data_IF_614975693054
#
_entry.id   IF_614975693054
#
_cell.length_a   1.000
_cell.length_b   1.000
_cell.length_c   1.000
_cell.angle_alpha   90.00
_cell.angle_beta   90.00
_cell.angle_gamma   90.00
#
_symmetry.space_group_name_H-M   'P 1'
#
loop_
_entity.id
_entity.type
_entity.pdbx_description
1 polymer ?
#
# COMPACT_ATOMS: atom_id res chain seq x y z
N UNK A 1 18.96 -21.28 -13.78
CA UNK A 1 19.83 -20.32 -14.98
C UNK A 1 20.09 -19.19 -14.62
N UNK A 2 21.24 -18.54 -14.01
CA UNK A 2 21.69 -17.36 -14.10
C UNK A 2 21.13 -15.77 -15.23
N UNK A 3 20.40 -15.17 -14.03
CA UNK A 3 20.36 -14.11 -14.43
C UNK A 3 20.72 -13.15 -13.33
N UNK A 4 21.81 -11.81 -13.99
CA UNK A 4 22.52 -11.03 -12.83
C UNK A 4 21.99 -11.02 -11.13
N UNK A 5 23.15 -11.10 -10.47
CA UNK A 5 23.25 -11.25 -9.24
C UNK A 5 21.76 -9.53 -9.12
N UNK A 6 21.06 -9.41 -8.97
CA UNK A 6 20.47 -8.29 -8.07
C UNK A 6 19.42 -9.61 -7.30
N UNK A 7 19.82 -9.17 -6.09
CA UNK A 7 18.65 -9.70 -5.02
C UNK A 7 17.32 -8.26 -5.85
N UNK A 8 16.47 -9.20 -5.85
CA UNK A 8 15.73 -8.48 -6.27
C UNK A 8 14.61 -8.50 -4.60
N UNK A 9 15.07 -7.46 -3.81
CA UNK A 9 14.47 -7.51 -2.68
C UNK A 9 13.21 -7.88 -2.96
N UNK A 10 11.94 -8.45 -2.12
CA UNK A 10 10.60 -8.88 -2.37
C UNK A 10 10.36 -7.47 -2.42
N UNK A 11 9.33 -7.35 -3.15
CA UNK A 11 8.63 -5.87 -3.08
C UNK A 11 8.54 -5.36 -1.98
N UNK A 12 8.85 -3.95 -1.49
CA UNK A 12 8.94 -3.61 -0.48
C UNK A 12 7.42 -3.09 -0.07
N UNK A 13 6.51 -3.65 0.71
CA UNK A 13 4.88 -3.41 0.19
C UNK A 13 5.11 -2.05 1.25
N UNK A 14 4.70 -0.90 0.61
CA UNK A 14 4.80 0.74 0.99
C UNK A 14 3.81 0.77 2.64
N UNK A 15 4.60 1.35 3.52
CA UNK A 15 3.81 1.26 4.65
C UNK A 15 2.12 1.84 4.63
N UNK A 16 2.06 2.69 3.84
CA UNK A 16 1.00 3.40 3.53
C UNK A 16 0.05 2.40 2.37
N UNK A 17 0.39 1.39 1.62
CA UNK A 17 -0.65 0.32 0.71
C UNK A 17 -0.60 -0.03 1.96
N UNK A 18 0.46 -0.71 3.03
CA UNK A 18 -0.43 -1.81 3.70
C UNK A 18 -1.59 -1.47 4.92
N UNK A 19 -1.33 0.28 5.00
CA UNK A 19 -2.25 0.53 6.26
C UNK A 19 -3.82 0.63 5.39
N UNK A 20 -3.53 0.95 4.23
CA UNK A 20 -5.02 1.23 3.11
C UNK A 20 -5.70 -0.08 3.34
N UNK A 21 -4.53 -1.46 2.63
CA UNK A 21 -5.21 -2.74 2.62
C UNK A 21 -6.01 -3.16 4.02
N UNK A 22 -5.29 -2.63 5.53
CA UNK A 22 -5.79 -2.89 6.89
C UNK A 22 -7.15 -2.30 6.46
N UNK A 23 -7.33 -0.96 6.57
CA UNK A 23 -8.78 -0.58 6.64
C UNK A 23 -9.64 -1.04 5.34
N UNK A 24 -9.34 -1.80 4.26
CA UNK A 24 -10.02 -2.40 3.80
C UNK A 24 -10.50 -3.76 3.78
N UNK A 25 -9.98 -4.35 4.41
CA UNK A 25 -10.30 -5.42 5.47
C UNK A 25 -10.93 -5.18 6.28
N UNK A 26 -11.05 -4.43 7.48
CA UNK A 26 -11.37 -3.65 8.14
C UNK A 26 -13.22 -3.78 7.99
N UNK A 27 -13.33 -3.10 6.58
CA UNK A 27 -14.94 -2.52 5.63
C UNK A 27 -15.17 -3.56 4.74
N UNK A 28 -14.61 -4.75 4.64
CA UNK A 28 -14.70 -5.63 3.56
C UNK A 28 -15.92 -5.97 2.87
N UNK A 29 -16.64 -6.34 4.17
CA UNK A 29 -18.08 -6.35 3.64
C UNK A 29 -18.75 -5.01 2.59
N UNK A 30 -18.68 -3.91 3.06
CA UNK A 30 -19.44 -2.69 2.53
C UNK A 30 -18.24 -2.66 1.35
N UNK A 31 -17.22 -2.48 0.97
CA UNK A 31 -16.35 -2.19 -0.15
C UNK A 31 -16.53 -4.00 -0.81
N UNK A 32 -16.88 -4.97 -0.78
CA UNK A 32 -17.54 -5.68 -1.87
C UNK A 32 -18.71 -5.10 -2.20
N UNK A 33 -19.84 -4.61 -1.13
CA UNK A 33 -21.16 -4.04 -1.87
C UNK A 33 -20.80 -2.69 -2.58
N UNK A 34 -20.33 -1.65 -2.22
CA UNK A 34 -20.25 -0.49 -3.28
C UNK A 34 -18.81 -1.39 -4.66
N UNK A 35 -18.13 -2.03 -4.84
CA UNK A 35 -17.94 -2.81 -6.14
C UNK A 35 -18.98 -3.06 -6.84
N UNK A 36 -19.58 -4.02 -6.40
CA UNK A 36 -20.92 -4.77 -6.88
C UNK A 36 -22.47 -3.28 -7.24
N UNK A 37 -22.37 -2.43 -6.24
CA UNK A 37 -23.19 -1.50 -6.77
C UNK A 37 -22.83 -0.66 -7.58
N UNK A 38 -21.32 -0.28 -8.06
CA UNK A 38 -20.72 0.56 -8.98
C UNK A 38 -21.37 1.07 -10.39
N UNK A 39 -21.33 1.87 -11.19
CA UNK A 39 -21.70 1.47 -12.34
C UNK A 39 -20.61 1.34 -13.39
N UNK A 40 -18.93 1.72 -13.18
CA UNK A 40 -18.02 1.53 -13.39
C UNK A 40 -16.69 1.74 -12.19
N UNK A 41 -15.78 1.22 -12.95
CA UNK A 41 -14.25 1.12 -11.84
C UNK A 41 -13.94 2.54 -11.32
N UNK A 42 -14.08 4.19 -11.77
CA UNK A 42 -14.33 5.11 -11.81
C UNK A 42 -15.11 5.56 -10.01
N UNK A 43 -16.19 5.12 -10.69
CA UNK A 43 -17.18 5.03 -9.55
C UNK A 43 -17.18 4.47 -8.24
N UNK A 44 -16.68 3.27 -8.42
CA UNK A 44 -16.34 2.35 -7.17
C UNK A 44 -15.40 2.90 -6.71
N UNK A 45 -13.76 2.89 -7.19
CA UNK A 45 -13.11 4.04 -6.68
C UNK A 45 -13.39 5.20 -5.95
N UNK A 46 -13.93 6.06 -6.48
CA UNK A 46 -14.37 7.21 -5.49
C UNK A 46 -15.19 6.72 -4.46
N UNK A 47 -16.31 5.71 -4.52
CA UNK A 47 -17.30 5.86 -3.03
C UNK A 47 -16.11 5.10 -2.37
N UNK A 48 -15.47 3.95 -2.43
CA UNK A 48 -14.69 3.23 -1.89
C UNK A 48 -13.65 4.65 -0.89
N UNK A 49 -12.91 5.30 -1.69
CA UNK A 49 -12.24 5.92 -0.91
C UNK A 49 -12.81 6.82 -0.19
N UNK A 50 -13.93 7.54 -0.54
CA UNK A 50 -14.55 8.54 -0.01
C UNK A 50 -14.91 7.52 1.74
N UNK A 51 -15.64 6.34 1.91
CA UNK A 51 -15.63 5.81 2.68
C UNK A 51 -14.57 5.51 4.04
N UNK A 52 -13.61 5.46 3.45
CA UNK A 52 -12.12 4.96 4.12
C UNK A 52 -10.98 6.17 4.20
N UNK A 53 -11.92 6.78 3.90
CA UNK A 53 -11.02 8.36 3.68
C UNK A 53 -9.57 8.69 3.41
N UNK A 54 -9.23 7.54 2.12
CA UNK A 54 -7.53 7.57 1.24
C UNK A 54 -8.18 7.66 0.37
N UNK A 55 -6.66 7.88 -0.44
CA UNK A 55 -7.12 8.40 -2.02
C UNK A 55 -7.07 7.57 -3.17
N UNK A 56 -7.85 7.96 -4.20
CA UNK A 56 -8.21 7.23 -5.24
C UNK A 56 -7.23 6.40 -5.70
N UNK A 57 -5.96 6.56 -6.06
CA UNK A 57 -4.62 6.14 -6.74
C UNK A 57 -4.96 5.32 -5.75
N UNK A 58 -4.57 5.29 -3.77
CA UNK A 58 -4.39 4.06 -3.14
C UNK A 58 -5.41 3.11 -3.38
N UNK A 59 -6.15 3.80 -3.58
CA UNK A 59 -7.37 1.96 -3.16
C UNK A 59 -7.23 1.22 -4.47
N UNK A 60 -6.89 2.12 -5.97
CA UNK A 60 -6.58 1.29 -7.12
C UNK A 60 -5.50 0.44 -6.90
N UNK A 61 -4.24 0.74 -6.48
CA UNK A 61 -3.29 0.43 -6.02
C UNK A 61 -3.51 -1.06 -4.77
N UNK A 62 -4.18 -1.09 -3.86
CA UNK A 62 -5.18 -1.54 -3.16
C UNK A 62 -5.99 -2.80 -3.76
N UNK A 63 -6.41 -2.02 -4.76
CA UNK A 63 -7.70 -3.75 -5.50
C UNK A 63 -6.61 -4.40 -6.35
N UNK A 64 -5.40 -3.65 -7.13
CA UNK A 64 -4.54 -4.34 -8.00
C UNK A 64 -3.51 -5.75 -7.28
N UNK A 65 -3.85 -5.66 -5.41
CA UNK A 65 -3.27 -7.03 -4.93
C UNK A 65 -4.30 -8.16 -4.52
N UNK A 66 -3.17 -8.92 -4.63
CA UNK A 66 -3.71 -10.16 -4.98
C UNK A 66 -4.71 -10.55 -3.52
N UNK A 67 -6.06 -11.08 -4.30
CA UNK A 67 -7.13 -11.57 -2.94
C UNK A 67 -6.32 -12.02 -2.08
N UNK A 68 -5.30 -12.98 -2.11
CA UNK A 68 -4.86 -13.56 -0.41
C UNK A 68 -4.38 -12.55 0.39
N UNK A 69 -4.12 -11.22 -0.30
CA UNK A 69 -3.94 -10.34 1.14
C UNK A 69 -4.85 -9.95 2.39
N UNK A 70 -6.12 -10.55 1.68
CA UNK A 70 -7.31 -10.43 2.67
C UNK A 70 -8.08 -11.68 3.33
N UNK A 71 -6.38 -12.74 3.42
CA UNK A 71 -6.46 -13.65 4.65
C UNK A 71 -6.06 -13.38 5.74
N UNK A 72 -6.90 -14.04 6.64
CA UNK A 72 -5.97 -13.78 8.08
C UNK A 72 -4.63 -13.81 8.04
N UNK A 73 -3.75 -14.71 7.62
CA UNK A 73 -2.61 -14.95 8.17
C UNK A 73 -1.45 -13.49 7.55
N UNK A 74 -2.16 -12.58 6.42
CA UNK A 74 -1.46 -11.66 5.63
C UNK A 74 -1.44 -10.48 6.44
N UNK A 75 -2.84 -10.76 7.46
CA UNK A 75 -3.11 -9.38 8.02
C UNK A 75 -2.22 -9.31 8.98
N UNK A 76 -1.37 -9.79 9.73
CA UNK A 76 -0.76 -10.02 10.83
C UNK A 76 0.94 -9.22 10.30
N UNK A 77 1.51 -9.77 8.81
CA UNK A 77 2.46 -8.87 8.17
C UNK A 77 2.29 -7.48 7.97
N UNK A 78 0.87 -7.28 7.79
CA UNK A 78 0.59 -6.10 6.68
C UNK A 78 0.38 -5.37 8.27
N UNK A 79 -0.11 -5.16 9.30
CA UNK A 79 -0.04 -4.79 10.39
C UNK A 79 1.36 -4.76 10.95
N UNK A 80 2.43 -5.05 10.83
CA UNK A 80 3.59 -4.97 10.99
C UNK A 80 4.18 -3.93 10.28
N UNK A 81 3.85 -4.06 8.20
CA UNK A 81 4.55 -3.10 7.81
C UNK A 81 3.70 -1.77 8.20
N UNK A 82 2.31 -1.87 8.30
CA UNK A 82 1.74 -0.34 8.65
C UNK A 82 2.53 0.49 9.72
N UNK A 83 2.64 -0.51 10.77
CA UNK A 83 3.30 0.15 11.89
C UNK A 83 4.80 0.28 11.92
N UNK A 84 5.43 -0.02 10.45
CA UNK A 84 6.73 0.69 10.83
C UNK A 84 6.83 2.09 10.73
N UNK A 85 8.04 2.73 11.32
CA UNK A 85 8.28 4.04 11.14
C UNK A 85 8.64 4.35 9.67
N UNK A 86 8.20 5.60 9.52
CA UNK A 86 8.75 6.39 7.98
C UNK A 86 10.27 5.87 7.96
N UNK A 87 11.05 5.58 7.20
CA UNK A 87 12.05 5.26 6.78
C UNK A 87 12.91 6.78 6.92
N UNK A 88 13.92 7.19 8.40
CA UNK A 88 14.50 8.08 8.63
C UNK A 88 14.74 8.54 6.90
N UNK A 89 14.66 9.48 6.78
CA UNK A 89 15.85 9.88 5.54
C UNK A 89 17.01 10.64 5.89
N UNK A 90 17.85 10.11 5.22
CA UNK A 90 19.07 9.66 5.60
C UNK A 90 19.59 11.09 5.15
N UNK A 91 20.45 11.65 6.09
CA UNK A 91 21.08 13.11 6.27
C UNK A 91 21.54 13.01 4.53
N UNK A 92 20.92 14.50 4.01
CA UNK A 92 21.74 14.95 3.14
C UNK A 92 23.11 15.11 3.40
N UNK A 93 23.79 14.86 2.32
CA UNK A 93 26.03 14.87 2.60
C UNK A 93 25.95 16.32 1.90
N UNK A 94 26.17 17.07 3.38
CA UNK A 94 26.71 18.61 3.39
C UNK A 94 27.82 18.34 2.08
N UNK A 95 28.04 19.22 1.32
CA UNK A 95 29.18 19.82 0.82
C UNK A 95 30.33 20.53 1.65
N UNK A 96 31.46 19.70 1.42
CA UNK A 96 32.31 19.90 2.11
C UNK A 96 33.20 21.92 1.77
N UNK A 97 33.15 22.31 3.02
CA UNK A 97 33.92 23.42 2.59
C UNK A 97 35.29 22.85 1.84
N UNK A 98 34.77 23.99 0.62
CA UNK A 98 36.32 24.43 -0.05
C UNK A 98 37.29 24.75 0.44
N UNK A 99 38.66 24.30 1.19
CA UNK A 99 39.23 24.99 1.68
C UNK A 99 40.23 25.69 0.69
N UNK A 100 40.64 27.18 0.84
CA UNK A 100 40.93 27.95 0.52
C UNK A 100 42.61 28.37 0.38
#
# INVERSE_FOLDING_TARGET
MTVNGEIASPPEIDPGLAAAALAVFAHRHEVVHLLHAATDEPDALARIADLLRVDEATIARVLDQPLRWMLPQFRTELEAIAAAPPPATAPEPQPEPATH
#
